data_IF_606229399075
#
_entry.id   IF_606229399075
#
_cell.length_a   1.000
_cell.length_b   1.000
_cell.length_c   1.000
_cell.angle_alpha   90.00
_cell.angle_beta   90.00
_cell.angle_gamma   90.00
#
_symmetry.space_group_name_H-M   'P 1'
#
loop_
_entity.id
_entity.type
_entity.pdbx_description
1 polymer ?
#
# COMPACT_ATOMS: atom_id res chain seq x y z
N UNK A 1 -21.41 23.04 -48.19
CA UNK A 1 -21.02 21.57 -47.85
C UNK A 1 -22.39 20.84 -48.10
N UNK A 2 -22.72 20.01 -49.46
CA UNK A 2 -23.79 18.66 -49.04
C UNK A 2 -23.79 18.23 -47.82
N UNK A 3 -25.39 18.17 -47.45
CA UNK A 3 -25.46 17.48 -46.40
C UNK A 3 -25.27 15.87 -46.08
N UNK A 4 -25.44 15.49 -47.34
CA UNK A 4 -25.05 13.99 -47.84
C UNK A 4 -23.78 13.76 -47.53
N UNK A 5 -22.37 14.65 -47.62
CA UNK A 5 -21.30 14.64 -47.60
C UNK A 5 -20.92 14.44 -46.09
N UNK A 6 -21.65 14.79 -45.29
CA UNK A 6 -21.16 15.59 -43.64
C UNK A 6 -21.95 13.87 -43.32
N UNK A 7 -23.11 13.20 -43.51
CA UNK A 7 -23.87 12.27 -43.25
C UNK A 7 -22.74 10.93 -43.44
N UNK A 8 -21.91 10.64 -44.22
CA UNK A 8 -21.00 10.01 -44.96
C UNK A 8 -19.92 10.17 -44.17
N UNK A 9 -19.27 10.65 -43.82
CA UNK A 9 -18.28 11.58 -43.01
C UNK A 9 -18.73 11.02 -41.31
N UNK A 10 -19.69 11.62 -41.06
CA UNK A 10 -20.19 10.58 -39.46
C UNK A 10 -20.14 8.97 -39.40
N UNK A 11 -21.14 8.80 -40.62
CA UNK A 11 -21.00 7.15 -40.50
C UNK A 11 -19.43 6.35 -40.11
N UNK A 12 -18.80 6.89 -41.48
CA UNK A 12 -17.53 6.45 -41.56
C UNK A 12 -16.65 6.46 -40.24
N UNK A 13 -16.92 7.47 -39.48
CA UNK A 13 -15.97 7.81 -38.21
C UNK A 13 -16.45 7.20 -37.07
N UNK A 14 -18.12 6.71 -36.85
CA UNK A 14 -18.90 5.68 -36.19
C UNK A 14 -18.40 3.79 -36.42
N UNK A 15 -17.71 3.55 -37.54
CA UNK A 15 -17.73 2.45 -38.42
C UNK A 15 -16.25 2.14 -38.27
N UNK A 16 -15.67 3.20 -37.77
CA UNK A 16 -13.83 2.78 -37.56
C UNK A 16 -13.70 2.48 -35.86
N UNK A 17 -14.67 3.76 -35.25
CA UNK A 17 -14.66 3.41 -33.70
C UNK A 17 -15.44 2.21 -33.17
N UNK A 18 -15.92 1.23 -33.72
CA UNK A 18 -16.10 0.20 -33.51
C UNK A 18 -15.54 -1.23 -33.10
N UNK A 19 -14.50 -0.93 -34.25
CA UNK A 19 -13.38 -2.18 -34.11
C UNK A 19 -11.82 -1.76 -32.66
N UNK A 20 -12.41 -1.03 -32.42
CA UNK A 20 -11.52 -1.03 -31.30
C UNK A 20 -11.65 -1.54 -29.57
N UNK A 21 -12.86 -1.97 -29.47
CA UNK A 21 -12.68 -2.96 -28.30
C UNK A 21 -12.99 -3.92 -28.11
N UNK A 22 -12.42 -4.78 -28.77
CA UNK A 22 -11.92 -6.12 -28.76
C UNK A 22 -10.67 -6.81 -28.42
N UNK A 23 -9.76 -6.04 -27.77
CA UNK A 23 -8.64 -6.69 -27.21
C UNK A 23 -7.90 -6.34 -25.94
N UNK A 24 -8.86 -6.68 -25.06
CA UNK A 24 -9.24 -6.89 -23.53
C UNK A 24 -9.53 -7.69 -22.72
N UNK A 25 -9.60 -9.14 -23.32
CA UNK A 25 -9.21 -10.23 -22.80
C UNK A 25 -8.99 -10.31 -21.33
N UNK A 26 -9.20 -9.98 -20.47
CA UNK A 26 -8.67 -10.39 -18.96
C UNK A 26 -9.48 -12.03 -18.49
N UNK A 27 -8.64 -12.32 -19.08
CA UNK A 27 -8.62 -14.26 -18.17
C UNK A 27 -8.11 -13.67 -17.07
N UNK A 28 -9.46 -13.43 -15.57
CA UNK A 28 -9.37 -13.85 -14.55
C UNK A 28 -9.45 -15.28 -14.48
N UNK A 29 -8.12 -16.16 -14.66
CA UNK A 29 -8.13 -17.48 -13.62
C UNK A 29 -8.12 -17.27 -12.23
N UNK A 30 -9.32 -17.71 -12.13
CA UNK A 30 -9.28 -17.93 -10.67
C UNK A 30 -8.78 -19.09 -10.38
N UNK A 31 -7.70 -18.67 -10.00
CA UNK A 31 -6.68 -20.01 -9.18
C UNK A 31 -6.97 -19.18 -8.11
N UNK A 32 -7.59 -19.87 -6.94
CA UNK A 32 -7.01 -20.10 -5.16
C UNK A 32 -5.50 -20.25 -5.06
N UNK A 33 -4.11 -19.08 -5.40
CA UNK A 33 -3.51 -19.56 -4.75
C UNK A 33 -3.20 -19.58 -3.46
N UNK A 34 -3.30 -20.47 -2.85
CA UNK A 34 -3.22 -20.24 -1.10
C UNK A 34 -1.82 -19.38 -0.53
N UNK A 35 -1.83 -17.85 0.03
CA UNK A 35 -0.70 -16.67 -0.24
C UNK A 35 0.30 -17.36 1.12
N UNK A 36 1.50 -18.11 0.50
CA UNK A 36 2.02 -18.04 1.36
C UNK A 36 2.78 -17.09 1.15
N UNK A 37 2.84 -16.64 2.65
CA UNK A 37 3.52 -15.16 3.01
C UNK A 37 4.83 -14.75 2.75
N UNK A 38 4.84 -14.95 1.37
CA UNK A 38 6.58 -13.94 1.40
C UNK A 38 7.03 -12.61 1.40
N UNK A 39 6.27 -12.16 2.20
CA UNK A 39 6.10 -10.72 2.53
C UNK A 39 7.06 -10.21 3.19
N UNK A 40 7.94 -10.91 4.68
CA UNK A 40 8.74 -10.86 5.18
C UNK A 40 10.17 -9.81 5.15
N UNK A 41 10.59 -9.55 3.90
CA UNK A 41 11.08 -8.95 3.92
C UNK A 41 11.25 -7.26 3.46
N UNK A 42 10.37 -7.58 2.28
CA UNK A 42 9.80 -5.67 2.04
C UNK A 42 8.70 -5.30 3.20
N UNK A 43 8.31 -6.01 4.15
CA UNK A 43 7.62 -5.46 5.27
C UNK A 43 8.44 -4.92 6.32
N UNK A 44 9.61 -5.91 6.41
CA UNK A 44 10.83 -5.69 7.50
C UNK A 44 11.82 -4.11 7.06
N UNK A 45 11.71 -3.90 5.72
CA UNK A 45 12.33 -2.61 5.17
C UNK A 45 11.62 -1.49 5.07
N UNK A 46 10.07 -1.78 5.33
CA UNK A 46 9.08 -0.53 5.29
C UNK A 46 9.15 0.06 6.66
N UNK A 47 8.87 -1.14 8.07
CA UNK A 47 8.83 -1.01 8.99
C UNK A 47 9.98 -0.27 9.73
N UNK A 48 11.36 -0.63 9.19
CA UNK A 48 12.44 0.53 9.59
C UNK A 48 12.37 1.61 8.78
N UNK A 49 11.90 2.01 8.12
CA UNK A 49 11.67 3.36 7.12
C UNK A 49 10.80 4.40 7.73
N UNK A 50 10.05 3.74 8.47
CA UNK A 50 8.28 3.77 8.86
C UNK A 50 9.10 4.44 10.24
N UNK A 51 9.84 3.91 11.51
CA UNK A 51 10.48 3.69 12.28
C UNK A 51 11.57 5.34 12.03
N UNK A 52 11.73 5.34 11.54
CA UNK A 52 12.88 6.10 11.16
C UNK A 52 12.37 7.89 10.74
N UNK A 53 11.57 7.32 9.53
CA UNK A 53 10.61 8.98 8.90
C UNK A 53 9.63 9.40 9.81
N UNK A 54 8.80 8.45 10.72
CA UNK A 54 7.59 9.07 11.45
C UNK A 54 8.04 8.82 13.01
N UNK A 55 8.63 8.40 13.58
CA UNK A 55 9.51 8.76 15.05
C UNK A 55 10.38 9.62 15.10
N UNK A 56 11.36 10.09 14.85
CA UNK A 56 12.50 10.65 14.89
C UNK A 56 12.27 12.47 14.63
N UNK A 57 10.99 12.62 14.11
CA UNK A 57 10.65 14.26 14.29
C UNK A 57 10.14 14.51 15.41
N UNK A 58 10.10 13.52 16.39
CA UNK A 58 10.24 14.53 17.96
C UNK A 58 11.23 14.04 19.16
N UNK A 59 11.79 12.93 18.89
CA UNK A 59 12.74 12.67 19.84
C UNK A 59 13.78 11.24 19.12
N UNK A 60 15.00 11.46 19.76
CA UNK A 60 15.67 10.17 19.05
C UNK A 60 15.12 8.59 19.34
N UNK A 61 15.94 8.05 18.17
CA UNK A 61 15.61 6.17 18.38
C UNK A 61 15.97 5.29 19.56
N UNK A 62 16.58 5.84 20.60
CA UNK A 62 17.25 5.20 21.57
C UNK A 62 16.36 4.24 22.53
N UNK A 63 15.18 5.58 22.86
CA UNK A 63 14.39 4.89 23.26
C UNK A 63 13.51 3.81 23.17
N UNK A 64 13.41 3.49 21.71
CA UNK A 64 12.89 2.70 20.80
C UNK A 64 13.72 1.33 21.39
N UNK A 65 14.58 1.45 20.48
CA UNK A 65 16.06 0.49 20.23
C UNK A 65 16.54 0.02 21.60
N UNK A 66 16.52 0.79 22.99
CA UNK A 66 16.97 0.00 23.70
C UNK A 66 15.41 -0.83 24.66
N UNK A 67 14.64 -0.55 24.10
CA UNK A 67 13.08 -1.58 24.69
C UNK A 67 13.17 -3.01 24.07
N UNK A 68 12.99 -3.46 25.11
CA UNK A 68 12.01 -4.93 24.91
C UNK A 68 11.05 -5.08 24.92
N UNK A 69 10.00 -5.71 24.13
CA UNK A 69 8.56 -5.57 24.06
C UNK A 69 7.94 -5.85 23.40
N UNK A 70 6.80 -7.07 24.11
CA UNK A 70 5.99 -7.92 23.36
C UNK A 70 5.45 -7.00 22.37
N UNK A 71 4.24 -7.57 21.52
CA UNK A 71 3.78 -7.00 20.26
C UNK A 71 2.58 -6.44 20.99
N UNK A 72 1.66 -6.39 21.60
CA UNK A 72 0.79 -6.19 22.55
C UNK A 72 1.37 -4.59 23.53
N UNK A 73 2.05 -4.62 23.74
CA UNK A 73 3.06 -3.52 24.31
C UNK A 73 3.84 -2.61 23.18
N UNK A 74 4.21 -2.91 22.34
CA UNK A 74 4.41 -2.35 21.30
C UNK A 74 3.33 -1.65 20.44
N UNK A 75 2.11 -2.17 20.26
CA UNK A 75 0.73 -1.55 19.99
C UNK A 75 0.60 -0.50 20.75
N UNK A 76 0.46 -0.85 21.87
CA UNK A 76 -0.06 0.26 23.00
C UNK A 76 0.98 1.81 22.73
N UNK A 77 2.49 0.89 22.58
CA UNK A 77 3.40 2.16 22.59
C UNK A 77 3.12 2.90 20.94
N UNK A 78 2.86 2.49 19.96
CA UNK A 78 2.48 3.10 19.06
C UNK A 78 1.05 3.99 18.92
N UNK A 79 0.41 3.43 19.21
CA UNK A 79 -1.32 4.20 19.39
C UNK A 79 -0.63 5.50 19.99
N UNK A 80 -0.14 5.22 21.35
CA UNK A 80 0.30 6.57 22.16
C UNK A 80 0.75 7.31 21.30
N UNK A 81 1.67 7.15 20.73
CA UNK A 81 2.63 7.97 19.70
C UNK A 81 1.71 8.65 18.14
N UNK A 82 0.71 8.02 18.32
CA UNK A 82 -0.16 8.45 17.09
C UNK A 82 -1.15 9.43 18.05
N UNK A 83 -1.64 8.92 18.91
CA UNK A 83 -2.56 10.35 19.79
C UNK A 83 -1.46 11.14 19.93
N UNK A 84 -0.16 11.46 20.32
CA UNK A 84 0.48 12.47 20.39
C UNK A 84 0.85 12.89 19.30
N UNK A 85 0.78 13.08 17.89
CA UNK A 85 0.61 13.33 16.62
C UNK A 85 1.65 13.21 16.03
N UNK A 86 1.97 11.54 15.99
CA UNK A 86 2.58 10.80 15.15
C UNK A 86 1.50 10.29 13.57
N UNK A 87 2.54 10.66 12.45
CA UNK A 87 1.24 10.44 11.32
C UNK A 87 1.60 9.26 10.76
N UNK A 88 0.76 7.71 11.13
CA UNK A 88 0.55 6.86 10.62
C UNK A 88 -0.70 6.56 10.66
N UNK A 89 -0.62 6.26 9.33
CA UNK A 89 -2.17 4.98 9.14
C UNK A 89 -2.46 3.85 9.67
N UNK A 90 -3.49 3.29 9.63
CA UNK A 90 -3.85 1.83 10.15
C UNK A 90 -2.64 1.12 9.72
N UNK A 91 -2.91 0.93 8.01
CA UNK A 91 -1.79 0.12 7.75
C UNK A 91 -0.32 0.06 7.88
N UNK A 92 0.10 1.42 8.06
CA UNK A 92 1.88 2.08 8.58
C UNK A 92 2.34 1.13 10.19
N UNK A 93 0.70 1.31 10.88
CA UNK A 93 0.87 0.99 12.40
C UNK A 93 0.73 0.01 12.12
N UNK A 94 -0.05 -1.23 11.43
CA UNK A 94 0.54 -2.80 11.62
C UNK A 94 1.93 -2.89 11.03
N UNK A 95 2.19 -2.75 10.06
CA UNK A 95 3.71 -3.05 9.27
C UNK A 95 5.01 -2.45 10.38
N UNK A 96 4.93 -1.37 11.12
CA UNK A 96 5.64 -0.69 11.91
C UNK A 96 5.32 -1.97 13.34
N UNK A 97 4.33 -2.16 13.76
CA UNK A 97 4.19 -2.89 15.12
C UNK A 97 4.93 -4.17 15.02
N UNK A 98 4.59 -4.89 14.00
CA UNK A 98 5.04 -6.03 13.16
C UNK A 98 7.14 -6.34 13.37
N UNK A 99 7.38 -4.97 12.82
CA UNK A 99 8.73 -4.55 12.82
C UNK A 99 9.30 -4.52 14.32
N UNK A 100 8.78 -3.92 14.73
CA UNK A 100 9.08 -3.69 16.12
C UNK A 100 8.87 -4.61 17.63
N UNK A 101 8.22 -5.81 17.10
CA UNK A 101 7.92 -6.93 17.82
C UNK A 101 8.86 -7.99 16.84
N UNK A 102 9.47 -8.09 16.15
CA UNK A 102 10.67 -8.90 15.50
C UNK A 102 11.67 -8.29 15.91
N UNK A 103 11.92 -7.07 15.30
CA UNK A 103 13.16 -6.46 15.90
C UNK A 103 13.55 -6.32 17.78
N UNK A 104 12.55 -6.20 18.25
CA UNK A 104 13.13 -5.57 19.89
C UNK A 104 11.84 -6.34 20.61
N UNK A 105 11.34 -7.42 20.62
CA UNK A 105 10.97 -8.27 21.11
C UNK A 105 11.47 -8.98 21.78
N UNK A 106 11.07 -9.37 23.31
CA UNK A 106 11.97 -10.54 24.29
C UNK A 106 11.97 -12.13 23.22
#
# INVERSE_FOLDING_TARGET
>A
MSYKKLILALALVLLLSAGLLLACGSETTDTPQAEEPETAPEEKADGEALLQERCTSCHGLDRTTSATKTREEWEKTVTRMVQKGAELNEQEMSILIDYLAETYGP
#
